data_IF_530433118502
#
_entry.id   IF_530433118502
#
_cell.length_a   1.000
_cell.length_b   1.000
_cell.length_c   1.000
_cell.angle_alpha   90.00
_cell.angle_beta   90.00
_cell.angle_gamma   90.00
#
_symmetry.space_group_name_H-M   'P 1'
#
loop_
_entity.id
_entity.type
_entity.pdbx_description
1 polymer ?
#
# COMPACT_ATOMS: atom_id res chain seq x y z
N UNK A 1 13.87 -5.85 -10.40
CA UNK A 1 14.01 -5.72 -8.40
C UNK A 1 13.87 -7.17 -8.16
N UNK A 2 12.38 -7.80 -7.94
CA UNK A 2 12.29 -8.81 -7.69
C UNK A 2 13.42 -9.78 -8.32
N UNK A 3 14.06 -10.02 -8.88
CA UNK A 3 14.52 -11.12 -9.58
C UNK A 3 16.04 -10.98 -8.79
N UNK A 4 17.06 -9.91 -8.64
CA UNK A 4 18.09 -9.78 -7.94
C UNK A 4 17.94 -9.97 -6.96
N UNK A 5 16.75 -9.79 -5.81
CA UNK A 5 16.25 -10.14 -4.69
C UNK A 5 16.17 -11.47 -4.14
N UNK A 6 15.95 -12.40 -5.16
CA UNK A 6 15.79 -14.11 -4.97
C UNK A 6 17.60 -14.80 -5.13
N UNK A 7 18.60 -13.88 -6.01
CA UNK A 7 20.09 -13.97 -5.80
C UNK A 7 21.04 -13.93 -5.10
N UNK A 8 20.67 -14.90 -4.23
CA UNK A 8 21.17 -14.93 -2.67
C UNK A 8 22.63 -14.98 -2.39
N UNK A 9 23.45 -15.66 -3.85
CA UNK A 9 24.98 -15.62 -3.88
C UNK A 9 25.30 -14.90 -5.24
N UNK A 10 25.44 -14.14 -4.43
CA UNK A 10 25.74 -13.26 -5.76
C UNK A 10 27.50 -13.28 -6.29
N UNK A 11 28.24 -13.80 -5.37
CA UNK A 11 29.92 -13.92 -5.80
C UNK A 11 29.90 -15.25 -7.03
N UNK A 12 28.77 -16.28 -6.60
CA UNK A 12 28.82 -17.65 -7.51
C UNK A 12 28.12 -17.03 -9.02
N UNK A 13 26.84 -16.14 -9.27
CA UNK A 13 26.49 -15.10 -9.97
C UNK A 13 27.54 -14.55 -10.99
N UNK A 14 29.03 -13.54 -10.14
CA UNK A 14 29.58 -13.36 -11.00
C UNK A 14 30.87 -14.34 -11.50
N UNK A 15 30.93 -15.93 -11.44
CA UNK A 15 31.64 -16.65 -11.51
C UNK A 15 32.57 -17.39 -10.68
N UNK A 16 32.76 -16.15 -9.71
CA UNK A 16 33.52 -16.86 -7.91
C UNK A 16 33.04 -17.86 -7.94
N UNK A 17 34.22 -18.30 -6.32
CA UNK A 17 34.35 -19.44 -5.97
C UNK A 17 32.37 -20.03 -5.28
N UNK A 18 32.21 -21.11 -5.94
CA UNK A 18 30.95 -21.87 -5.11
C UNK A 18 30.52 -23.03 -4.92
N UNK A 19 31.10 -23.32 -3.50
CA UNK A 19 30.99 -24.53 -2.40
C UNK A 19 32.05 -25.50 -3.08
N UNK A 20 31.62 -26.56 -4.19
CA UNK A 20 32.72 -27.53 -5.17
C UNK A 20 32.46 -26.79 -6.62
N UNK A 21 32.41 -25.57 -6.94
CA UNK A 21 32.41 -25.10 -8.26
C UNK A 21 33.25 -24.45 -7.88
N UNK A 22 34.51 -24.60 -9.48
CA UNK A 22 35.86 -23.72 -9.48
C UNK A 22 35.18 -22.50 -10.20
N UNK A 23 36.14 -21.19 -9.53
CA UNK A 23 36.14 -20.00 -10.43
C UNK A 23 36.13 -20.10 -11.83
N UNK A 24 35.47 -19.35 -12.43
CA UNK A 24 34.98 -19.13 -13.68
C UNK A 24 35.16 -18.08 -14.72
N UNK A 25 35.35 -16.70 -13.21
CA UNK A 25 35.97 -15.57 -13.59
C UNK A 25 37.35 -14.99 -13.02
N UNK A 26 37.79 -14.41 -13.18
CA UNK A 26 39.35 -13.70 -12.39
C UNK A 26 38.65 -12.63 -11.33
N UNK A 27 39.28 -12.67 -10.41
CA UNK A 27 39.24 -11.07 -9.66
C UNK A 27 39.25 -9.49 -10.35
N UNK A 28 39.90 -9.34 -11.19
CA UNK A 28 39.61 -8.11 -11.85
C UNK A 28 38.32 -8.44 -13.22
N UNK A 29 38.09 -9.50 -13.76
CA UNK A 29 36.91 -9.83 -14.25
C UNK A 29 35.53 -9.28 -13.28
N UNK A 30 35.40 -9.68 -12.06
CA UNK A 30 34.70 -9.66 -11.10
C UNK A 30 34.24 -7.77 -11.01
N UNK A 31 36.01 -7.53 -10.52
CA UNK A 31 36.04 -6.05 -10.68
C UNK A 31 35.49 -5.28 -11.47
N UNK A 32 35.67 -5.32 -12.29
CA UNK A 32 34.83 -4.48 -13.71
C UNK A 32 33.48 -4.79 -14.06
N UNK A 33 32.85 -6.16 -13.57
CA UNK A 33 31.42 -6.47 -13.54
C UNK A 33 30.82 -5.13 -12.10
N UNK A 34 31.35 -5.91 -11.32
CA UNK A 34 31.05 -5.45 -9.82
C UNK A 34 30.99 -2.88 -10.76
N UNK A 35 31.97 -2.52 -11.39
CA UNK A 35 31.82 -1.09 -12.01
C UNK A 35 31.01 -1.20 -12.82
N UNK A 36 30.15 -2.01 -13.79
CA UNK A 36 29.06 -1.30 -14.27
C UNK A 36 27.83 -1.77 -13.66
N UNK A 37 27.95 -2.52 -12.59
CA UNK A 37 26.74 -2.85 -11.79
C UNK A 37 26.29 -1.55 -11.01
N UNK A 38 27.48 -0.68 -10.22
CA UNK A 38 27.76 0.44 -9.71
C UNK A 38 26.97 1.37 -10.30
N UNK A 39 27.18 1.92 -11.63
CA UNK A 39 27.17 2.62 -12.72
C UNK A 39 25.45 2.87 -13.18
N UNK A 40 24.99 1.13 -12.97
CA UNK A 40 23.43 1.34 -13.53
C UNK A 40 22.53 1.03 -12.19
N UNK A 41 23.15 1.14 -10.83
CA UNK A 41 22.61 1.29 -9.33
C UNK A 41 22.31 3.00 -9.25
N UNK A 42 23.28 3.51 -9.76
CA UNK A 42 23.12 5.53 -10.00
C UNK A 42 22.11 5.63 -10.42
N UNK A 43 21.70 5.16 -11.87
CA UNK A 43 20.42 5.13 -12.71
C UNK A 43 19.01 5.04 -12.23
N UNK A 44 19.25 3.78 -11.16
CA UNK A 44 18.23 3.27 -11.03
C UNK A 44 17.76 4.27 -9.06
N UNK A 45 18.76 4.86 -8.69
CA UNK A 45 18.93 5.50 -7.16
C UNK A 45 18.16 6.95 -8.10
N UNK A 46 19.03 7.69 -9.30
CA UNK A 46 18.10 8.77 -9.59
C UNK A 46 16.86 8.88 -10.07
N UNK A 47 16.51 7.39 -10.45
CA UNK A 47 15.13 7.55 -10.76
C UNK A 47 13.99 7.85 -10.21
N UNK A 48 14.59 6.45 -8.53
CA UNK A 48 13.88 6.81 -7.51
C UNK A 48 13.58 7.79 -6.40
N UNK A 49 14.75 9.07 -6.98
CA UNK A 49 14.84 10.46 -6.56
C UNK A 49 13.58 10.98 -6.96
N UNK A 50 14.16 11.27 -8.31
CA UNK A 50 13.21 12.36 -8.96
C UNK A 50 11.76 11.97 -9.10
N UNK A 51 11.50 10.45 -9.11
CA UNK A 51 10.37 10.37 -8.85
C UNK A 51 9.42 10.61 -7.84
N UNK A 52 10.17 10.21 -6.52
CA UNK A 52 9.76 10.94 -5.12
C UNK A 52 9.42 12.29 -5.26
N UNK A 53 10.42 13.19 -5.93
CA UNK A 53 10.21 14.36 -5.72
C UNK A 53 8.99 15.09 -6.83
N UNK A 54 8.88 14.41 -7.94
CA UNK A 54 7.93 14.67 -8.70
C UNK A 54 6.75 14.20 -8.02
N UNK A 55 6.18 13.58 -6.96
CA UNK A 55 5.00 13.30 -6.50
C UNK A 55 4.58 14.55 -5.13
N UNK A 56 5.38 15.09 -4.82
CA UNK A 56 5.45 15.53 -3.52
C UNK A 56 4.79 16.92 -3.96
N UNK A 57 4.12 17.52 -3.48
CA UNK A 57 3.14 18.60 -3.54
C UNK A 57 4.34 19.67 -3.05
N UNK A 58 4.06 21.01 -3.73
CA UNK A 58 5.19 21.95 -3.45
C UNK A 58 4.92 22.48 -2.30
N UNK A 59 3.69 22.28 -1.34
CA UNK A 59 3.51 22.94 -0.27
C UNK A 59 3.18 21.60 0.90
N UNK A 60 4.14 20.85 0.46
CA UNK A 60 4.10 19.59 1.48
C UNK A 60 4.76 19.75 2.88
N UNK A 61 4.08 19.72 3.80
CA UNK A 61 4.73 20.28 5.13
C UNK A 61 4.63 19.12 6.13
N UNK A 62 3.09 19.73 6.98
CA UNK A 62 2.22 18.95 7.61
C UNK A 62 1.65 17.50 7.47
N UNK A 63 1.74 16.36 7.84
CA UNK A 63 1.86 15.08 7.23
C UNK A 63 2.74 14.60 6.12
N UNK A 64 3.53 15.10 5.75
CA UNK A 64 4.50 14.47 4.34
C UNK A 64 5.78 14.50 5.26
N UNK A 65 5.92 14.20 6.09
CA UNK A 65 7.02 14.54 7.07
C UNK A 65 8.19 13.30 6.62
N UNK A 66 7.51 12.01 6.42
CA UNK A 66 8.35 11.04 6.32
C UNK A 66 8.99 10.80 4.65
N UNK A 67 7.37 10.62 2.94
CA UNK A 67 8.39 11.38 2.46
C UNK A 67 9.51 12.21 2.14
N UNK A 68 9.41 13.46 2.62
CA UNK A 68 10.35 14.45 2.87
C UNK A 68 11.78 14.11 3.57
N UNK A 69 11.55 13.36 4.72
CA UNK A 69 12.74 12.49 5.05
C UNK A 69 13.60 11.62 4.28
N UNK A 70 12.81 10.62 3.43
CA UNK A 70 13.03 9.34 2.03
C UNK A 70 13.87 10.79 1.13
N UNK A 71 12.94 11.78 0.94
CA UNK A 71 14.26 12.25 -0.01
C UNK A 71 15.68 13.41 0.35
N UNK A 72 15.46 13.71 1.68
CA UNK A 72 16.65 14.49 1.95
C UNK A 72 17.90 13.54 2.40
N UNK A 73 17.94 12.03 2.16
CA UNK A 73 18.11 10.76 2.48
C UNK A 73 18.63 10.30 1.18
N UNK A 74 17.83 10.76 -0.01
CA UNK A 74 18.35 10.00 -0.78
C UNK A 74 19.14 11.09 -1.56
N UNK A 75 18.99 12.10 -1.89
CA UNK A 75 20.01 13.19 -2.15
C UNK A 75 21.45 13.43 -1.41
N UNK A 76 21.25 13.28 -0.02
CA UNK A 76 22.59 13.04 0.68
C UNK A 76 23.32 11.96 0.30
N UNK A 77 22.94 11.55 0.12
CA UNK A 77 23.93 9.07 -0.46
C UNK A 77 23.70 9.62 -1.99
N UNK A 78 23.25 10.91 -2.77
CA UNK A 78 23.26 10.39 -4.31
C UNK A 78 24.44 10.06 -4.94
N UNK A 79 24.40 8.96 -5.44
CA UNK A 79 26.24 8.76 -6.25
C UNK A 79 26.31 9.99 -7.38
N UNK A 80 27.72 10.56 -7.52
CA UNK A 80 27.94 11.59 -8.38
C UNK A 80 28.83 11.09 -9.31
N UNK A 81 28.41 11.55 -11.08
CA UNK A 81 29.45 11.03 -11.82
C UNK A 81 30.84 10.66 -11.51
N UNK A 82 31.49 11.50 -10.59
CA UNK A 82 32.80 11.73 -10.48
C UNK A 82 33.22 10.80 -9.39
N UNK A 83 32.19 9.86 -8.25
CA UNK A 83 32.23 9.62 -7.62
C UNK A 83 32.38 8.00 -8.10
N UNK A 84 32.00 7.88 -9.35
CA UNK A 84 31.69 6.60 -9.19
C UNK A 84 32.56 5.69 -10.38
N UNK A 85 32.65 4.48 -10.78
CA UNK A 85 34.16 3.46 -11.67
C UNK A 85 34.41 4.49 -12.50
N UNK A 86 35.56 4.91 -12.84
CA UNK A 86 35.64 5.71 -14.13
C UNK A 86 35.66 6.62 -14.03
N UNK A 87 35.24 7.95 -13.14
CA UNK A 87 34.72 9.29 -12.86
C UNK A 87 33.51 9.38 -13.77
N UNK A 88 32.81 8.61 -14.16
CA UNK A 88 31.70 8.87 -15.18
C UNK A 88 30.34 8.16 -15.10
N UNK A 89 29.27 8.34 -15.38
CA UNK A 89 28.03 7.58 -14.95
C UNK A 89 27.96 6.81 -16.36
N UNK A 90 26.73 6.02 -16.40
CA UNK A 90 26.22 5.38 -17.37
C UNK A 90 26.53 5.76 -19.13
N UNK A 91 26.91 4.92 -19.74
CA UNK A 91 26.32 5.67 -21.18
C UNK A 91 25.44 4.99 -21.68
N UNK A 92 25.09 5.87 -22.71
CA UNK A 92 24.07 4.88 -24.35
C UNK A 92 24.39 3.58 -24.26
N UNK A 93 25.79 3.64 -25.02
CA UNK A 93 26.21 2.44 -25.64
C UNK A 93 26.62 1.39 -24.53
N UNK A 94 26.63 1.72 -23.18
CA UNK A 94 26.81 0.71 -22.35
C UNK A 94 25.40 0.69 -21.83
N UNK A 95 24.31 1.20 -21.90
CA UNK A 95 22.97 0.81 -21.51
C UNK A 95 22.33 -0.10 -23.03
N UNK A 96 22.79 0.23 -24.23
CA UNK A 96 22.29 -0.49 -25.19
C UNK A 96 22.93 -1.89 -25.48
N UNK A 97 24.11 -2.01 -25.31
CA UNK A 97 24.72 -3.67 -25.26
C UNK A 97 24.44 -4.42 -24.45
N UNK A 98 23.57 -5.49 -24.64
CA UNK A 98 23.79 -7.24 -23.83
C UNK A 98 24.67 -7.20 -23.15
N UNK A 99 24.50 -7.29 -22.04
CA UNK A 99 25.62 -8.30 -20.93
C UNK A 99 25.93 -9.94 -21.05
N UNK A 100 27.30 -10.43 -20.91
CA UNK A 100 26.99 -12.04 -21.07
C UNK A 100 26.84 -12.31 -19.35
N UNK A 101 27.05 -11.52 -18.55
CA UNK A 101 27.18 -11.88 -17.31
C UNK A 101 25.35 -11.60 -16.43
N UNK A 102 24.73 -12.57 -16.19
CA UNK A 102 23.25 -12.71 -15.85
C UNK A 102 22.92 -11.65 -15.26
N UNK A 103 23.47 -11.65 -14.28
CA UNK A 103 23.57 -10.45 -13.15
C UNK A 103 23.85 -9.15 -13.22
N UNK A 104 24.86 -9.26 -14.18
CA UNK A 104 24.92 -7.35 -14.75
C UNK A 104 23.82 -7.22 -15.81
N UNK A 105 23.38 -8.20 -16.55
CA UNK A 105 22.24 -7.94 -17.70
C UNK A 105 20.87 -7.94 -16.49
N UNK A 106 20.72 -8.37 -15.78
CA UNK A 106 19.50 -7.95 -15.05
C UNK A 106 19.52 -6.47 -14.33
N UNK A 107 20.57 -5.98 -14.19
CA UNK A 107 20.94 -4.67 -13.56
C UNK A 107 20.96 -3.82 -14.80
N UNK A 108 21.60 -3.89 -16.13
CA UNK A 108 21.50 -3.26 -16.93
C UNK A 108 20.06 -3.05 -17.34
N UNK A 109 19.20 -4.20 -17.38
CA UNK A 109 17.88 -3.99 -17.95
C UNK A 109 16.76 -3.23 -17.19
N UNK A 110 17.41 -3.02 -15.71
CA UNK A 110 16.54 -2.35 -14.44
C UNK A 110 17.22 -0.73 -14.50
N UNK A 111 18.19 -0.25 -15.40
CA UNK A 111 18.57 0.55 -15.34
C UNK A 111 17.82 1.35 -16.82
N UNK A 112 17.94 -0.03 -17.30
CA UNK A 112 17.04 0.97 -18.60
C UNK A 112 15.77 0.69 -18.69
N UNK A 113 15.01 -0.03 -17.71
CA UNK A 113 13.69 0.70 -17.29
C UNK A 113 13.63 1.85 -16.91
N UNK A 114 14.57 1.66 -15.70
CA UNK A 114 14.27 3.45 -14.79
C UNK A 114 14.41 4.33 -15.76
N UNK A 115 15.17 4.45 -16.74
CA UNK A 115 15.72 5.71 -17.91
C UNK A 115 14.30 5.72 -18.74
N UNK A 116 14.06 4.52 -19.25
CA UNK A 116 12.28 4.90 -19.87
C UNK A 116 11.35 5.45 -19.00
N UNK A 117 11.50 5.28 -17.91
CA UNK A 117 10.46 5.23 -16.74
C UNK A 117 10.67 6.71 -16.42
N UNK A 118 11.81 7.38 -16.59
CA UNK A 118 12.26 8.92 -16.53
C UNK A 118 11.61 9.53 -17.66
N UNK A 119 11.71 8.90 -18.67
CA UNK A 119 11.35 10.18 -19.69
C UNK A 119 9.51 10.03 -20.42
N UNK A 120 9.23 8.61 -19.77
CA UNK A 120 7.83 8.34 -20.46
C UNK A 120 6.91 8.80 -18.84
N UNK A 121 6.96 8.14 -18.19
CA UNK A 121 6.43 8.13 -16.84
C UNK A 121 6.33 9.38 -15.67
N UNK A 122 7.58 9.82 -15.99
CA UNK A 122 7.55 11.56 -14.58
C UNK A 122 7.12 12.56 -15.37
N UNK A 123 7.21 13.03 -16.29
CA UNK A 123 6.31 13.92 -16.50
C UNK A 123 4.50 13.88 -16.33
N UNK A 124 3.88 12.83 -16.44
CA UNK A 124 2.59 12.18 -16.60
C UNK A 124 2.12 12.40 -14.63
N UNK A 125 3.52 11.82 -14.05
CA UNK A 125 3.56 11.89 -12.76
C UNK A 125 3.23 13.26 -11.62
N UNK A 126 4.12 13.96 -12.27
CA UNK A 126 4.79 15.17 -11.86
C UNK A 126 3.00 16.18 -12.23
N UNK A 127 2.33 16.31 -12.73
CA UNK A 127 1.27 17.24 -13.82
C UNK A 127 -0.05 16.45 -13.03
N UNK A 128 -0.38 14.94 -13.46
CA UNK A 128 -1.75 14.56 -13.33
C UNK A 128 -2.10 13.62 -11.96
N UNK A 129 -1.05 13.23 -11.06
CA UNK A 129 -1.15 12.49 -10.49
C UNK A 129 -2.10 13.25 -8.71
N UNK A 130 -2.89 12.86 -7.89
CA UNK A 130 -3.44 12.85 -7.02
C UNK A 130 -2.45 12.83 -5.79
N UNK A 131 -2.96 13.41 -4.51
CA UNK A 131 -2.28 12.86 -3.37
C UNK A 131 -2.58 11.18 -2.54
N UNK A 132 -3.24 10.87 -3.21
CA UNK A 132 -3.60 9.22 -2.66
C UNK A 132 -2.96 8.22 -3.92
N UNK A 133 -2.82 8.95 -5.13
CA UNK A 133 -1.96 8.22 -5.98
C UNK A 133 -0.16 8.08 -5.67
N UNK A 134 -0.07 9.45 -5.47
CA UNK A 134 1.29 10.23 -4.90
C UNK A 134 1.79 9.12 -3.66
N UNK A 135 0.96 8.58 -2.71
CA UNK A 135 0.88 7.77 -1.70
C UNK A 135 1.69 6.48 -1.91
N UNK A 136 0.75 6.10 -3.55
CA UNK A 136 1.42 4.23 -3.82
C UNK A 136 2.39 4.75 -4.70
N UNK A 137 2.98 5.92 -5.52
CA UNK A 137 3.93 5.60 -5.92
C UNK A 137 5.38 5.87 -4.87
N UNK A 138 5.30 6.70 -3.80
CA UNK A 138 5.80 6.55 -2.73
C UNK A 138 6.36 5.64 -1.68
N UNK A 139 5.36 4.89 -1.99
CA UNK A 139 5.40 3.00 -1.40
C UNK A 139 6.58 2.67 -2.40
N UNK A 140 5.91 2.51 -3.75
CA UNK A 140 6.72 1.73 -4.69
C UNK A 140 8.04 2.48 -4.70
N UNK A 141 9.21 3.66 -4.07
CA UNK A 141 9.93 4.17 -4.57
C UNK A 141 10.09 3.65 -2.87
N UNK A 142 9.87 3.90 -1.84
CA UNK A 142 10.56 3.34 -0.46
C UNK A 142 10.83 2.07 -0.70
N UNK A 143 9.81 1.18 -1.18
CA UNK A 143 10.43 -0.64 -1.63
C UNK A 143 11.38 -0.58 -2.32
N UNK A 144 11.42 0.20 -3.40
CA UNK A 144 12.88 0.40 -4.39
C UNK A 144 14.17 0.69 -3.72
N UNK A 145 14.08 1.55 -2.68
CA UNK A 145 15.21 2.28 -2.07
C UNK A 145 15.63 1.19 -0.70
N UNK A 146 14.48 0.53 -0.72
CA UNK A 146 14.89 -0.72 0.81
C UNK A 146 15.58 -2.01 0.03
N UNK A 147 14.93 -2.34 -1.03
CA UNK A 147 15.55 -3.12 -1.90
C UNK A 147 17.48 -3.00 -2.25
N UNK A 148 17.45 -1.54 -2.56
CA UNK A 148 18.56 -0.82 -3.33
C UNK A 148 19.66 -1.54 -2.00
N UNK A 149 18.98 -0.85 -0.95
CA UNK A 149 20.25 -1.05 0.48
C UNK A 149 20.42 -2.45 0.80
N UNK A 150 19.76 -3.10 0.70
CA UNK A 150 19.53 -5.05 1.16
C UNK A 150 20.34 -5.49 -0.28
N UNK A 151 20.18 -5.02 -1.53
CA UNK A 151 21.90 -5.54 -2.41
C UNK A 151 22.66 -4.88 -2.21
N UNK A 152 23.06 -3.80 -1.77
CA UNK A 152 24.41 -3.05 -1.23
C UNK A 152 25.04 -4.14 -0.38
N UNK A 153 24.01 -4.03 0.58
CA UNK A 153 24.85 -4.88 2.18
C UNK A 153 25.42 -6.13 1.68
N UNK A 154 24.51 -7.11 0.76
CA UNK A 154 24.42 -8.44 0.34
C UNK A 154 26.00 -8.02 -0.88
N UNK A 155 25.80 -7.27 -1.80
CA UNK A 155 26.74 -7.02 -2.39
C UNK A 155 28.65 -6.54 -2.08
N UNK A 156 28.49 -6.20 -0.68
CA UNK A 156 29.93 -5.68 0.02
C UNK A 156 30.97 -6.52 -0.12
N UNK A 157 31.11 -7.57 -0.11
CA UNK A 157 32.26 -8.94 -0.55
C UNK A 157 32.70 -8.45 -1.89
N UNK A 158 31.91 -8.39 -2.80
CA UNK A 158 32.21 -8.28 -4.66
C UNK A 158 33.86 -6.77 -4.24
N UNK A 159 34.57 -7.26 -5.26
CA UNK A 159 36.09 -6.87 -5.71
C UNK A 159 35.33 -5.50 -6.06
N UNK A 160 35.96 -4.21 -5.92
CA UNK A 160 35.46 -3.05 -6.31
C UNK A 160 34.56 -2.47 -6.24
N UNK A 161 33.14 -3.26 -5.08
CA UNK A 161 32.62 -2.67 -4.65
C UNK A 161 32.40 -1.44 -3.61
N UNK A 162 31.38 -0.21 -4.38
CA UNK A 162 31.17 1.08 -3.52
C UNK A 162 30.35 0.74 -2.79
N UNK A 163 29.47 1.03 -1.31
CA UNK A 163 28.11 0.99 -0.48
C UNK A 163 27.47 2.44 -0.55
N UNK A 164 26.57 2.03 -0.57
CA UNK A 164 25.43 3.34 -0.51
C UNK A 164 25.96 3.84 0.75
N UNK A 165 25.96 4.77 1.07
CA UNK A 165 26.44 5.25 2.80
C UNK A 165 27.23 4.81 3.79
N UNK A 166 27.29 5.37 4.40
CA UNK A 166 28.39 4.53 5.86
C UNK A 166 27.31 4.12 6.88
N UNK A 167 26.31 4.14 6.83
CA UNK A 167 25.15 3.86 7.86
C UNK A 167 24.39 2.18 7.18
N UNK A 168 24.57 1.84 6.15
CA UNK A 168 23.53 0.81 5.25
C UNK A 168 23.83 -0.69 6.02
N UNK A 169 24.62 -0.76 6.86
CA UNK A 169 25.11 -2.01 7.30
C UNK A 169 24.33 -2.88 8.47
N UNK A 170 23.37 -2.67 9.19
CA UNK A 170 22.83 -2.88 10.04
C UNK A 170 21.78 -4.55 9.42
N UNK A 171 22.61 -5.38 9.76
CA UNK A 171 21.77 -6.67 9.44
C UNK A 171 20.99 -7.20 10.36
N UNK A 172 20.78 -6.73 11.41
CA UNK A 172 19.26 -6.98 12.49
C UNK A 172 18.66 -5.72 12.78
N UNK A 173 17.86 -5.53 12.04
CA UNK A 173 16.93 -4.44 11.89
C UNK A 173 15.58 -4.70 13.12
N UNK A 174 15.19 -3.72 14.36
CA UNK A 174 14.47 -4.04 15.35
C UNK A 174 14.14 -2.47 15.22
N UNK A 175 12.90 -2.31 14.51
CA UNK A 175 12.23 -0.71 14.26
C UNK A 175 11.87 0.11 15.21
N UNK A 176 11.91 -0.77 17.01
CA UNK A 176 11.98 0.20 18.06
C UNK A 176 13.35 0.59 18.84
N UNK A 177 14.49 0.34 17.99
CA UNK A 177 15.68 0.85 18.36
C UNK A 177 16.04 2.52 18.03
N UNK A 178 16.66 3.10 18.77
CA UNK A 178 16.73 4.79 18.78
C UNK A 178 18.06 5.15 17.80
N UNK A 179 18.83 3.78 17.58
CA UNK A 179 20.33 4.27 16.76
C UNK A 179 19.79 4.63 14.94
N UNK A 180 18.80 3.78 14.64
CA UNK A 180 18.39 3.84 13.29
C UNK A 180 17.08 5.12 13.05
N UNK A 181 17.35 5.88 13.27
CA UNK A 181 16.36 6.97 13.09
C UNK A 181 17.00 7.65 11.88
N UNK A 182 18.36 7.80 11.83
CA UNK A 182 19.33 8.23 11.01
C UNK A 182 20.24 7.60 9.23
N UNK A 183 19.28 6.66 9.02
CA UNK A 183 19.68 6.06 8.02
C UNK A 183 18.57 6.30 6.56
N UNK A 184 19.10 5.93 5.59
CA UNK A 184 18.32 5.91 4.17
C UNK A 184 16.91 4.86 4.46
N UNK A 185 17.57 3.43 5.07
CA UNK A 185 16.72 2.24 5.00
C UNK A 185 15.76 2.62 5.93
N UNK A 186 16.06 3.22 7.09
CA UNK A 186 15.04 3.71 8.30
C UNK A 186 13.86 4.88 7.31
N UNK A 187 14.37 5.46 6.55
CA UNK A 187 13.65 6.24 6.27
C UNK A 187 12.62 6.37 4.93
N UNK A 188 13.21 5.08 4.40
CA UNK A 188 12.65 4.33 3.36
C UNK A 188 11.63 3.74 4.10
N UNK A 189 11.69 2.59 5.41
CA UNK A 189 10.54 2.20 5.70
C UNK A 189 9.77 2.76 6.43
N UNK A 190 9.94 3.99 7.08
CA UNK A 190 8.92 4.79 7.19
C UNK A 190 8.00 5.60 6.28
N UNK A 191 8.49 5.66 5.10
CA UNK A 191 7.68 6.49 3.95
C UNK A 191 6.79 5.06 3.74
N UNK A 192 7.44 3.91 3.40
CA UNK A 192 6.32 2.72 3.17
C UNK A 192 5.39 2.74 4.13
N UNK A 193 5.80 2.71 5.26
CA UNK A 193 4.55 2.52 6.37
C UNK A 193 3.61 3.27 6.16
N UNK A 194 4.46 4.87 6.07
CA UNK A 194 3.60 6.17 6.37
C UNK A 194 2.19 6.29 5.36
N UNK A 195 2.46 5.88 3.65
CA UNK A 195 1.14 5.23 3.44
C UNK A 195 0.01 4.28 3.29
N UNK A 196 0.23 3.42 4.59
CA UNK A 196 -0.61 2.92 4.85
C UNK A 196 -1.59 1.65 4.11
N UNK A 197 -2.65 1.83 4.21
CA UNK A 197 -3.37 0.70 3.04
C UNK A 197 -3.89 1.45 2.08
N UNK A 198 -3.49 1.18 0.91
CA UNK A 198 -3.61 1.43 -0.22
C UNK A 198 -5.34 1.02 -0.76
N UNK A 199 -5.88 2.09 -1.11
CA UNK A 199 -7.43 1.57 -2.06
C UNK A 199 -7.09 1.01 -2.67
N UNK A 200 -7.26 -0.30 -3.74
CA UNK A 200 -7.56 -0.87 -4.46
C UNK A 200 -7.13 -0.39 -5.80
N UNK A 201 -8.72 0.40 -5.81
CA UNK A 201 -8.79 1.47 -7.21
C UNK A 201 -7.31 2.04 -7.37
N UNK A 202 -6.68 3.01 -6.53
CA UNK A 202 -5.61 4.02 -6.71
C UNK A 202 -4.59 3.15 -7.20
N UNK A 203 -3.77 1.45 -6.68
CA UNK A 203 -3.51 1.33 -6.91
C UNK A 203 -3.16 0.42 -8.27
N UNK A 204 -4.61 0.29 -9.06
CA UNK A 204 -4.60 -0.39 -10.40
C UNK A 204 -4.40 0.89 -11.36
N UNK A 205 -4.87 2.06 -11.13
CA UNK A 205 -4.17 2.76 -11.88
C UNK A 205 -3.28 3.74 -12.31
N UNK A 206 -2.47 3.39 -10.90
CA UNK A 206 -0.62 3.79 -11.03
C UNK A 206 -0.51 2.61 -11.04
N UNK A 207 -0.45 1.59 -11.94
CA UNK A 207 0.21 0.33 -12.40
C UNK A 207 1.43 0.30 -13.40
N UNK A 208 2.07 -0.97 -13.44
CA UNK A 208 2.96 -0.99 -14.53
C UNK A 208 2.83 -0.69 -16.05
N UNK A 209 1.61 -0.83 -16.35
CA UNK A 209 1.43 -0.56 -17.46
C UNK A 209 1.24 0.46 -17.86
N UNK A 210 1.53 1.97 -16.46
CA UNK A 210 0.94 3.39 -16.81
C UNK A 210 0.27 3.89 -16.34
N UNK A 211 -0.15 4.99 -16.16
CA UNK A 211 -1.12 5.86 -15.37
C UNK A 211 -2.47 6.13 -16.53
N UNK A 212 -3.45 5.49 -15.25
CA UNK A 212 -4.87 5.74 -16.30
C UNK A 212 -5.33 6.91 -15.64
N UNK A 213 -5.94 7.94 -16.28
CA UNK A 213 -6.12 9.43 -16.77
C UNK A 213 -7.80 9.00 -15.92
N UNK A 214 -8.15 10.12 -14.98
CA UNK A 214 -9.12 9.94 -13.87
C UNK A 214 -10.40 9.90 -14.90
N UNK A 215 -11.66 9.38 -15.02
CA UNK A 215 -12.55 9.56 -15.28
C UNK A 215 -12.79 11.38 -15.09
N UNK A 216 -13.15 12.11 -16.03
CA UNK A 216 -13.14 13.50 -15.97
C UNK A 216 -14.80 14.11 -16.09
N UNK A 217 -14.98 14.34 -14.91
CA UNK A 217 -16.22 15.48 -14.79
C UNK A 217 -16.88 16.14 -15.38
N UNK A 218 -18.38 15.76 -15.66
CA UNK A 218 -19.06 16.31 -16.61
C UNK A 218 -19.41 17.52 -16.62
N UNK A 219 -19.65 18.34 -17.67
CA UNK A 219 -20.05 19.56 -17.52
C UNK A 219 -20.81 20.10 -16.64
N UNK A 220 -21.37 21.34 -16.19
CA UNK A 220 -22.60 21.73 -15.10
C UNK A 220 -22.43 23.28 -16.01
N UNK A 221 -23.72 23.57 -16.13
CA UNK A 221 -25.00 23.00 -15.23
C UNK A 221 -25.20 21.34 -16.19
N UNK A 222 -26.01 20.49 -15.16
CA UNK A 222 -26.22 19.41 -15.96
C UNK A 222 -27.64 19.35 -16.78
N UNK A 223 -27.87 18.77 -17.83
CA UNK A 223 -29.01 18.44 -18.83
C UNK A 223 -29.88 18.35 -17.86
N UNK A 224 -31.34 18.83 -18.42
CA UNK A 224 -32.31 18.24 -17.62
C UNK A 224 -33.19 17.37 -18.00
N UNK A 225 -33.93 16.46 -16.82
CA UNK A 225 -34.44 15.44 -17.01
C UNK A 225 -33.53 13.60 -16.81
N UNK A 226 -33.90 12.72 -17.44
CA UNK A 226 -33.08 11.49 -17.04
C UNK A 226 -31.63 11.45 -17.12
N UNK A 227 -31.39 12.57 -17.94
CA UNK A 227 -29.77 12.45 -18.60
C UNK A 227 -29.33 13.52 -17.73
N UNK A 228 -29.98 14.32 -16.89
CA UNK A 228 -29.50 15.31 -16.27
C UNK A 228 -28.84 14.27 -14.86
N UNK A 229 -29.76 13.33 -14.50
CA UNK A 229 -29.73 12.82 -13.73
C UNK A 229 -28.53 11.78 -13.33
N UNK A 230 -28.30 10.72 -14.63
CA UNK A 230 -27.24 10.05 -14.89
C UNK A 230 -26.25 10.98 -14.96
N UNK A 231 -25.72 12.10 -15.47
CA UNK A 231 -24.78 12.93 -16.06
C UNK A 231 -24.37 13.62 -14.33
N UNK A 232 -25.10 13.77 -13.31
CA UNK A 232 -24.80 14.09 -12.10
C UNK A 232 -24.56 13.02 -11.48
N UNK A 233 -24.98 11.96 -11.74
CA UNK A 233 -24.78 10.36 -10.94
C UNK A 233 -23.15 10.07 -11.36
N UNK A 234 -22.65 10.72 -12.68
CA UNK A 234 -21.76 10.10 -12.97
C UNK A 234 -20.66 10.74 -12.21
N UNK A 235 -20.92 12.30 -12.33
CA UNK A 235 -20.32 13.23 -11.28
C UNK A 235 -20.17 13.32 -9.76
N UNK A 236 -21.25 12.48 -9.04
CA UNK A 236 -21.33 12.18 -7.65
C UNK A 236 -20.82 10.67 -7.61
N UNK A 237 -20.25 10.02 -8.54
CA UNK A 237 -19.40 8.37 -8.23
C UNK A 237 -17.94 9.07 -8.59
N UNK A 238 -17.40 9.68 -9.68
CA UNK A 238 -16.23 11.04 -9.63
C UNK A 238 -15.70 11.00 -8.42
N UNK A 239 -16.70 12.33 -7.82
CA UNK A 239 -16.08 13.05 -6.80
C UNK A 239 -15.95 12.00 -5.48
N UNK A 240 -17.10 10.99 -5.55
CA UNK A 240 -16.60 9.94 -4.08
C UNK A 240 -15.35 9.26 -4.00
N UNK A 241 -14.98 9.74 -5.81
CA UNK A 241 -13.16 8.84 -5.41
C UNK A 241 -12.11 9.84 -5.16
N UNK A 242 -12.09 11.39 -5.26
CA UNK A 242 -11.71 12.07 -5.40
C UNK A 242 -11.68 13.04 -3.70
N UNK A 243 -13.02 12.83 -3.09
CA UNK A 243 -13.32 13.29 -2.00
C UNK A 243 -13.24 12.29 -0.97
N UNK A 244 -13.02 12.90 0.58
CA UNK A 244 -13.49 11.94 1.63
C UNK A 244 -14.40 12.65 2.49
N UNK A 245 -15.50 11.86 1.96
CA UNK A 245 -16.90 12.71 2.74
C UNK A 245 -16.58 12.44 4.57
N UNK A 246 -17.08 13.77 4.88
CA UNK A 246 -17.26 13.49 6.15
C UNK A 246 -18.36 12.84 6.43
N UNK A 247 -18.59 12.42 8.09
CA UNK A 247 -19.22 11.30 8.43
C UNK A 247 -21.13 12.32 8.14
N UNK A 248 -21.70 12.85 8.53
CA UNK A 248 -22.59 13.58 8.56
C UNK A 248 -23.07 13.54 7.14
N UNK A 249 -22.46 14.19 6.00
CA UNK A 249 -22.14 14.47 4.64
C UNK A 249 -22.44 13.01 3.99
N UNK A 250 -21.38 11.81 4.22
CA UNK A 250 -21.75 10.59 3.83
C UNK A 250 -23.42 10.17 4.16
N UNK A 251 -23.39 10.10 5.44
CA UNK A 251 -25.20 9.79 5.81
C UNK A 251 -25.71 10.66 4.85
N UNK A 252 -25.99 11.96 4.84
CA UNK A 252 -26.53 12.10 3.34
C UNK A 252 -26.47 12.34 1.87
N UNK A 253 -25.74 11.45 2.08
CA UNK A 253 -25.23 11.21 0.44
C UNK A 253 -26.41 9.81 0.61
N UNK A 254 -25.92 8.72 1.24
CA UNK A 254 -26.44 7.51 1.47
C UNK A 254 -28.11 7.63 1.36
N UNK A 255 -28.52 8.60 2.30
CA UNK A 255 -29.90 8.83 2.48
C UNK A 255 -30.02 9.45 0.75
N UNK A 256 -29.93 10.19 -0.11
CA UNK A 256 -30.51 10.47 -1.05
C UNK A 256 -30.27 9.39 -2.28
N UNK A 257 -28.94 8.65 -2.38
CA UNK A 257 -28.71 7.41 -3.12
C UNK A 257 -30.04 6.58 -2.70
N UNK A 258 -30.75 5.93 -1.31
CA UNK A 258 -31.72 5.08 -1.22
C UNK A 258 -33.24 5.83 -2.12
N UNK A 259 -33.53 7.50 -1.94
CA UNK A 259 -34.35 8.30 -2.66
C UNK A 259 -34.42 8.09 -4.44
N UNK A 260 -32.93 8.04 -4.59
CA UNK A 260 -32.70 7.67 -5.64
C UNK A 260 -33.18 6.79 -6.69
N UNK A 261 -33.04 5.26 -5.62
CA UNK A 261 -33.23 4.15 -5.96
C UNK A 261 -34.74 3.96 -6.11
N UNK A 262 -35.82 4.43 -5.22
CA UNK A 262 -37.26 4.86 -4.93
C UNK A 262 -37.55 5.08 -6.71
N UNK A 263 -37.40 6.43 -7.02
CA UNK A 263 -37.87 7.03 -7.96
C UNK A 263 -37.60 6.05 -9.19
N UNK A 264 -35.83 5.80 -9.36
CA UNK A 264 -35.48 4.55 -10.09
C UNK A 264 -36.74 3.47 -10.32
N UNK A 265 -36.95 2.95 -8.98
CA UNK A 265 -37.73 1.86 -8.84
C UNK A 265 -39.27 2.04 -9.88
N UNK A 266 -39.67 3.23 -9.79
CA UNK A 266 -40.91 4.00 -9.74
C UNK A 266 -40.97 4.30 -11.81
N UNK A 267 -39.80 4.60 -11.94
CA UNK A 267 -39.50 4.73 -13.51
C UNK A 267 -39.47 3.35 -14.51
N UNK A 268 -38.54 2.27 -13.38
CA UNK A 268 -38.79 0.94 -14.37
C UNK A 268 -39.89 0.63 -14.18
N UNK A 269 -41.04 0.45 -12.92
CA UNK A 269 -42.21 -0.02 -13.27
C UNK A 269 -43.23 0.31 -14.70
N UNK A 270 -42.85 1.95 -14.67
CA UNK A 270 -43.65 2.98 -15.87
C UNK A 270 -42.71 2.15 -17.06
N UNK A 271 -41.61 1.49 -17.33
CA UNK A 271 -41.59 1.22 -18.39
C UNK A 271 -41.36 -0.09 -18.39
N UNK A 272 -42.01 -0.82 -17.37
CA UNK A 272 -42.66 -2.50 -17.51
C UNK A 272 -41.11 -2.92 -17.71
N UNK A 273 -40.26 -2.75 -16.75
CA UNK A 273 -38.75 -3.68 -16.86
C UNK A 273 -38.78 -4.12 -15.64
N UNK A 274 -39.39 -5.06 -15.65
CA UNK A 274 -39.45 -6.31 -14.32
C UNK A 274 -37.45 -6.46 -13.42
N UNK A 275 -36.27 -6.98 -14.36
CA UNK A 275 -34.91 -6.86 -13.95
C UNK A 275 -34.66 -5.71 -13.29
N UNK A 276 -34.56 -4.62 -14.24
CA UNK A 276 -34.75 -3.50 -13.22
C UNK A 276 -35.70 -2.85 -12.08
N UNK A 277 -36.72 -3.20 -11.95
CA UNK A 277 -37.32 -3.27 -11.08
C UNK A 277 -36.67 -4.14 -9.34
N UNK A 278 -36.91 -5.29 -9.92
CA UNK A 278 -36.06 -5.97 -9.16
C UNK A 278 -35.09 -5.30 -8.21
N UNK A 279 -34.00 -5.10 -9.20
CA UNK A 279 -32.80 -4.41 -8.87
C UNK A 279 -32.62 -3.47 -7.79
N UNK A 280 -33.62 -2.21 -8.28
CA UNK A 280 -34.05 -0.94 -7.74
C UNK A 280 -34.54 -0.88 -6.72
N UNK A 281 -35.45 -2.41 -6.13
CA UNK A 281 -35.57 -2.24 -5.10
C UNK A 281 -35.12 -2.76 -3.59
N UNK A 282 -34.22 -3.74 -4.18
CA UNK A 282 -33.23 -3.93 -3.24
C UNK A 282 -32.37 -3.59 -2.85
N UNK A 283 -31.52 -2.14 -4.13
CA UNK A 283 -30.76 -1.37 -3.84
C UNK A 283 -31.53 -0.67 -3.07
N UNK A 284 -32.81 -0.20 -2.40
CA UNK A 284 -33.03 0.60 -1.80
C UNK A 284 -33.45 0.33 -0.55
N UNK A 285 -33.11 -1.45 -0.34
CA UNK A 285 -33.33 -1.97 1.10
C UNK A 285 -31.78 -1.74 1.22
N UNK A 286 -30.71 -2.12 0.67
CA UNK A 286 -29.35 -2.08 0.77
C UNK A 286 -28.70 -0.82 1.25
N UNK A 287 -29.41 0.52 0.80
CA UNK A 287 -29.03 2.05 1.11
C UNK A 287 -29.76 1.92 2.73
N UNK A 288 -31.02 1.26 2.77
CA UNK A 288 -31.52 1.52 3.90
C UNK A 288 -31.16 0.77 5.60
N UNK A 289 -30.28 0.06 5.03
CA UNK A 289 -29.59 -0.87 6.03
C UNK A 289 -28.23 -0.65 6.24
N UNK A 290 -27.61 0.65 5.81
CA UNK A 290 -26.59 1.22 5.82
C UNK A 290 -26.45 2.36 6.59
N UNK A 291 -27.94 3.26 5.96
CA UNK A 291 -28.42 4.34 6.44
C UNK A 291 -28.43 4.53 8.00
N UNK A 292 -29.35 3.15 8.53
CA UNK A 292 -29.95 3.05 9.79
C UNK A 292 -28.46 3.03 10.60
N UNK A 293 -27.79 2.20 10.67
CA UNK A 293 -26.48 2.61 11.46
C UNK A 293 -25.85 3.82 11.40
N UNK A 294 -25.51 4.38 10.39
CA UNK A 294 -24.82 5.87 10.24
C UNK A 294 -25.14 7.21 10.64
N UNK A 295 -26.91 7.16 10.29
CA UNK A 295 -27.29 8.27 10.69
C UNK A 295 -27.59 8.38 12.34
N UNK A 296 -27.60 7.39 13.29
CA UNK A 296 -27.63 7.14 14.40
C UNK A 296 -26.89 7.59 15.17
N UNK A 297 -25.22 6.92 14.61
CA UNK A 297 -24.33 6.60 16.03
C UNK A 297 -23.25 6.67 15.11
N UNK A 298 -23.07 7.25 13.95
CA UNK A 298 -21.66 7.55 13.72
C UNK A 298 -21.26 9.35 13.09
N UNK A 299 -20.33 9.68 13.85
CA UNK A 299 -19.85 10.98 13.41
C UNK A 299 -18.50 10.81 13.65
N UNK A 300 -18.14 12.03 12.70
CA UNK A 300 -16.37 12.16 12.25
C UNK A 300 -16.64 13.95 11.03
N UNK A 301 -15.29 13.94 11.87
CA UNK A 301 -15.16 15.99 11.60
C UNK A 301 -14.44 15.75 9.93
N UNK A 302 -13.43 14.82 9.95
CA UNK A 302 -12.37 14.58 8.78
C UNK A 302 -12.76 14.55 7.63
N UNK A 303 -12.49 15.02 6.70
CA UNK A 303 -12.69 15.45 4.83
C UNK A 303 -13.70 16.35 4.94
N UNK A 304 -13.96 16.44 3.58
CA UNK A 304 -14.73 17.53 2.94
C UNK A 304 -15.38 16.47 2.24
N UNK A 305 -16.72 16.83 1.45
CA UNK A 305 -18.04 15.96 0.75
C UNK A 305 -18.84 16.86 -0.12
N UNK A 306 -18.88 18.00 0.13
CA UNK A 306 -20.05 19.31 -0.40
C UNK A 306 -20.23 18.90 -1.75
N UNK A 307 -19.21 19.09 -2.34
CA UNK A 307 -19.58 19.00 -3.77
C UNK A 307 -19.79 17.59 -4.31
N UNK A 308 -19.23 16.59 -3.85
CA UNK A 308 -20.15 15.16 -4.08
C UNK A 308 -21.16 14.97 -3.44
N UNK A 309 -21.45 15.72 -2.58
CA UNK A 309 -23.27 15.97 -1.99
C UNK A 309 -24.00 16.68 -2.88
N UNK A 310 -23.78 17.59 -3.21
CA UNK A 310 -24.05 18.57 -4.36
C UNK A 310 -25.05 17.76 -5.41
N UNK A 311 -23.98 17.08 -6.26
CA UNK A 311 -24.22 16.16 -7.50
C UNK A 311 -25.30 15.48 -7.09
N UNK A 312 -24.96 14.82 -6.02
CA UNK A 312 -26.15 13.57 -5.85
C UNK A 312 -27.31 14.47 -5.44
N UNK A 313 -27.55 15.73 -5.18
CA UNK A 313 -28.63 16.16 -4.66
C UNK A 313 -29.26 16.58 -5.68
N UNK A 314 -28.66 17.26 -6.93
CA UNK A 314 -28.43 17.59 -8.65
C UNK A 314 -29.19 16.48 -9.04
N UNK A 315 -28.86 14.53 -8.87
CA UNK A 315 -29.47 13.91 -9.08
C UNK A 315 -30.49 13.43 -8.83
N UNK A 316 -30.57 13.96 -7.77
CA UNK A 316 -32.06 13.65 -7.15
C UNK A 316 -33.08 14.74 -7.69
N UNK A 317 -32.75 16.20 -7.81
CA UNK A 317 -34.03 16.87 -7.93
C UNK A 317 -33.86 16.63 -9.62
N UNK A 318 -33.06 16.14 -10.34
CA UNK A 318 -33.30 15.87 -12.24
C UNK A 318 -34.47 14.46 -12.10
N UNK A 319 -33.58 13.42 -11.48
CA UNK A 319 -34.89 12.51 -11.52
C UNK A 319 -36.20 12.53 -11.27
N UNK A 320 -36.06 13.61 -9.76
CA UNK A 320 -37.70 13.72 -9.30
C UNK A 320 -38.42 14.47 -10.22
N UNK A 321 -37.81 15.77 -10.97
CA UNK A 321 -38.80 16.61 -11.52
C UNK A 321 -39.10 15.70 -13.54
N UNK A 322 -38.27 14.88 -13.99
CA UNK A 322 -38.63 13.71 -14.51
C UNK A 322 -39.26 12.62 -14.44
N UNK A 323 -39.76 12.40 -13.07
CA UNK A 323 -40.89 11.64 -12.88
C UNK A 323 -42.26 12.72 -12.24
N UNK A 324 -42.12 13.74 -12.26
CA UNK A 324 -43.00 14.43 -11.92
C UNK A 324 -43.90 14.88 -13.24
N UNK A 325 -43.30 15.18 -14.39
CA UNK A 325 -43.47 15.57 -15.73
C UNK A 325 -44.13 14.36 -16.75
N UNK A 326 -43.66 13.26 -16.22
CA UNK A 326 -44.28 11.88 -16.36
C UNK A 326 -42.71 11.53 -17.85
N UNK A 327 -41.51 11.77 -17.62
CA UNK A 327 -40.95 11.13 -18.33
C UNK A 327 -40.78 10.07 -18.43
N UNK A 328 -40.34 9.60 -19.82
CA UNK A 328 -39.99 7.58 -19.59
C UNK A 328 -38.45 7.32 -20.09
N UNK A 329 -37.99 6.39 -19.03
CA UNK A 329 -36.92 5.90 -19.26
C UNK A 329 -36.93 4.87 -19.89
N UNK A 330 -35.74 4.76 -20.88
CA UNK A 330 -35.50 3.90 -21.77
C UNK A 330 -34.84 2.79 -20.98
N UNK A 331 -34.70 1.52 -21.54
CA UNK A 331 -34.01 0.21 -20.76
C UNK A 331 -32.12 0.70 -21.00
N UNK A 332 -31.97 1.54 -22.08
CA UNK A 332 -30.79 2.06 -21.68
C UNK A 332 -30.54 2.84 -20.64
N UNK A 333 -31.34 3.55 -20.35
CA UNK A 333 -31.00 5.11 -19.07
C UNK A 333 -31.45 4.12 -17.84
N UNK A 334 -32.27 3.17 -17.73
CA UNK A 334 -32.59 1.95 -16.57
C UNK A 334 -31.03 0.96 -16.43
N UNK A 335 -30.29 0.84 -17.23
CA UNK A 335 -28.82 -0.01 -17.80
C UNK A 335 -27.93 0.80 -16.95
N UNK A 336 -28.08 2.36 -17.51
CA UNK A 336 -26.97 2.92 -17.21
C UNK A 336 -26.67 3.44 -15.72
N UNK A 337 -28.30 4.21 -15.40
CA UNK A 337 -28.31 4.23 -13.82
C UNK A 337 -28.11 3.49 -12.62
N UNK A 338 -28.50 1.57 -13.16
CA UNK A 338 -28.32 0.67 -12.39
C UNK A 338 -26.77 0.34 -12.43
N UNK A 339 -26.23 0.63 -13.43
CA UNK A 339 -24.36 0.55 -13.38
C UNK A 339 -23.80 1.81 -12.60
N UNK A 340 -24.19 3.06 -12.59
CA UNK A 340 -23.96 4.13 -11.61
C UNK A 340 -24.02 3.70 -10.54
N UNK A 341 -24.86 3.17 -10.01
CA UNK A 341 -25.52 3.09 -8.97
C UNK A 341 -24.56 2.07 -7.97
N UNK A 342 -23.98 1.03 -8.64
CA UNK A 342 -23.65 -0.32 -8.39
C UNK A 342 -22.06 0.35 -8.24
N UNK A 343 -21.31 1.25 -9.01
CA UNK A 343 -20.67 1.85 -8.65
C UNK A 343 -20.57 2.98 -7.22
N UNK A 344 -21.33 3.85 -7.33
CA UNK A 344 -21.33 4.43 -6.18
C UNK A 344 -21.48 3.77 -5.01
N UNK A 345 -22.39 2.66 -4.70
CA UNK A 345 -22.43 1.72 -3.31
C UNK A 345 -21.30 1.32 -3.40
N UNK A 346 -20.56 0.79 -3.95
CA UNK A 346 -18.77 0.12 -4.06
C UNK A 346 -17.94 1.51 -3.66
N UNK A 347 -17.97 2.81 -3.71
CA UNK A 347 -17.37 3.86 -3.55
C UNK A 347 -17.83 4.18 -2.18
N UNK A 348 -18.76 4.08 -1.57
CA UNK A 348 -19.65 4.25 -0.58
C UNK A 348 -19.16 3.29 0.29
N UNK A 349 -19.19 2.33 -0.13
CA UNK A 349 -18.76 1.16 0.92
C UNK A 349 -17.08 1.08 1.21
N UNK A 350 -16.63 1.55 0.32
CA UNK A 350 -15.39 1.83 0.50
C UNK A 350 -14.76 2.96 0.99
N UNK A 351 -15.28 3.83 1.17
CA UNK A 351 -15.37 5.09 2.08
C UNK A 351 -15.80 4.88 3.57
N UNK A 352 -16.49 4.06 3.79
CA UNK A 352 -16.77 3.73 4.96
C UNK A 352 -15.63 2.87 5.61
N UNK A 353 -15.18 1.85 4.75
CA UNK A 353 -14.37 0.80 5.51
C UNK A 353 -13.36 2.02 5.44
N UNK A 354 -12.44 2.80 4.66
CA UNK A 354 -11.53 3.70 4.88
C UNK A 354 -11.55 4.56 6.06
N UNK A 355 -12.68 4.91 6.35
CA UNK A 355 -13.01 5.73 7.72
C UNK A 355 -13.23 5.22 8.82
N UNK A 356 -13.54 4.02 8.87
CA UNK A 356 -13.48 3.43 10.32
C UNK A 356 -11.80 2.31 10.43
N UNK A 357 -10.97 2.42 9.60
CA UNK A 357 -9.44 2.07 9.13
C UNK A 357 -8.93 2.76 9.71
N UNK A 358 -8.61 3.99 9.15
CA UNK A 358 -8.16 5.18 9.76
C UNK A 358 -8.79 6.09 10.98
N UNK A 359 -9.02 5.48 11.59
CA UNK A 359 -10.10 6.14 12.43
C UNK A 359 -10.18 7.67 12.49
N UNK A 360 -10.94 7.67 11.38
CA UNK A 360 -11.66 9.26 10.83
C UNK A 360 -13.36 9.37 10.92
N UNK A 361 -13.66 7.84 11.07
CA UNK A 361 -15.39 7.58 11.48
C UNK A 361 -15.45 7.08 12.83
N UNK A 362 -16.16 7.20 13.73
CA UNK A 362 -15.94 7.03 15.17
C UNK A 362 -17.95 6.48 15.71
N UNK A 363 -18.13 6.04 16.58
CA UNK A 363 -19.38 5.94 17.28
C UNK A 363 -19.71 6.89 18.01
N UNK A 364 -21.09 7.09 18.38
CA UNK A 364 -20.92 7.69 19.66
C UNK A 364 -22.68 6.88 20.46
N UNK A 365 -21.94 6.03 21.25
CA UNK A 365 -23.27 5.32 22.10
C UNK A 365 -23.73 6.09 23.57
N UNK A 366 -22.71 6.70 23.91
CA UNK A 366 -23.13 7.59 25.36
C UNK A 366 -23.03 8.63 25.40
N UNK A 367 -23.77 9.58 26.32
CA UNK A 367 -23.88 10.61 26.34
C UNK A 367 -22.77 10.64 28.00
N UNK A 368 -21.73 11.53 27.71
CA UNK A 368 -21.11 11.93 28.59
C UNK A 368 -21.42 13.16 29.31
N UNK A 369 -20.35 13.52 29.94
CA UNK A 369 -20.80 14.72 30.73
C UNK A 369 -19.83 15.94 30.51
N UNK A 370 -19.90 17.21 29.71
CA UNK A 370 -18.46 18.31 29.86
C UNK A 370 -17.86 17.95 30.68
N UNK A 371 -16.45 18.19 30.31
CA UNK A 371 -15.50 18.62 31.57
C UNK A 371 -15.58 19.92 32.12
N UNK A 372 -16.30 20.91 30.96
CA UNK A 372 -16.71 22.33 31.27
C UNK A 372 -17.82 22.19 31.88
N UNK A 373 -18.04 23.79 32.97
CA UNK A 373 -19.04 23.65 33.65
C UNK A 373 -19.84 25.38 33.03
N UNK A 374 -20.69 25.22 32.43
CA UNK A 374 -21.43 26.61 32.12
C UNK A 374 -22.74 27.33 33.10
N UNK A 375 -22.67 27.58 34.17
CA UNK A 375 -23.71 28.36 35.19
C UNK A 375 -23.80 27.30 36.16
N UNK A 376 -22.45 26.37 36.48
CA UNK A 376 -22.54 25.40 37.53
C UNK A 376 -23.33 23.99 37.02
N UNK A 377 -23.53 23.86 35.69
CA UNK A 377 -24.54 22.73 34.98
C UNK A 377 -23.38 22.31 33.94
N UNK A 378 -23.55 20.86 34.02
CA UNK A 378 -22.11 20.02 32.96
C UNK A 378 -23.27 20.06 31.75
N UNK A 379 -22.80 20.38 30.13
CA UNK A 379 -23.23 19.40 29.23
C UNK A 379 -23.44 18.58 28.76
N UNK A 380 -24.52 17.75 28.93
CA UNK A 380 -24.37 16.27 27.77
C UNK A 380 -23.73 16.30 26.73
N UNK A 381 -22.71 15.55 26.57
CA UNK A 381 -21.82 14.93 25.42
C UNK A 381 -21.83 14.07 24.42
N UNK A 382 -21.49 14.04 23.30
CA UNK A 382 -21.67 12.39 22.70
C UNK A 382 -19.83 12.69 22.77
N UNK A 383 -19.78 11.03 23.70
CA UNK A 383 -18.32 10.03 23.83
C UNK A 383 -18.14 8.93 22.37
N UNK A 384 -16.94 9.60 21.84
CA UNK A 384 -16.95 9.27 20.42
C UNK A 384 -16.10 7.90 20.64
N UNK A 385 -16.18 6.88 20.36
CA UNK A 385 -15.19 5.41 20.07
C UNK A 385 -15.15 5.28 18.91
N UNK A 386 -13.61 4.10 18.95
CA UNK A 386 -13.21 3.36 17.55
C UNK A 386 -14.29 2.52 16.90
N UNK A 387 -14.53 2.43 15.57
CA UNK A 387 -15.65 1.53 15.21
C UNK A 387 -14.48 0.36 15.03
N UNK A 388 -15.23 -0.91 15.39
CA UNK A 388 -14.68 -2.15 15.82
C UNK A 388 -15.56 -3.02 15.14
N UNK A 389 -14.97 -4.31 14.98
CA UNK A 389 -16.21 -6.12 14.67
C UNK A 389 -16.65 -5.91 16.00
N UNK A 390 -16.13 -5.71 16.56
CA UNK A 390 -17.06 -6.16 18.13
C UNK A 390 -18.54 -5.15 18.21
N UNK A 391 -17.40 -3.85 18.29
CA UNK A 391 -18.31 -2.62 18.78
C UNK A 391 -19.40 -2.52 18.37
N UNK A 392 -19.51 -2.58 16.91
CA UNK A 392 -20.62 -2.14 15.35
C UNK A 392 -20.39 -3.27 14.51
N UNK A 393 -21.08 -4.36 14.46
CA UNK A 393 -21.17 -5.67 13.45
C UNK A 393 -21.99 -5.04 12.46
N UNK A 394 -23.43 -4.42 12.80
CA UNK A 394 -24.16 -4.27 12.34
C UNK A 394 -23.60 -3.60 10.67
N UNK A 395 -23.36 -2.07 10.90
CA UNK A 395 -22.77 -1.19 9.94
C UNK A 395 -21.35 -2.35 9.35
N UNK A 396 -20.90 -2.92 9.76
CA UNK A 396 -19.67 -3.99 8.91
C UNK A 396 -20.32 -4.78 8.29
N UNK A 397 -21.47 -5.83 8.40
CA UNK A 397 -22.38 -6.23 8.14
C UNK A 397 -23.68 -5.47 7.05
N UNK A 398 -23.61 -4.35 6.98
CA UNK A 398 -24.45 -3.90 6.00
C UNK A 398 -23.79 -3.18 4.74
N UNK A 399 -22.34 -2.70 5.30
CA UNK A 399 -21.37 -1.89 4.39
C UNK A 399 -20.97 -2.75 3.68
N UNK A 400 -20.81 -4.85 3.89
CA UNK A 400 -20.48 -5.23 2.96
C UNK A 400 -21.49 -6.18 2.28
N UNK A 401 -22.98 -5.86 2.65
CA UNK A 401 -23.61 -6.40 2.00
C UNK A 401 -24.33 -4.75 0.66
N UNK A 402 -23.67 -3.92 1.01
CA UNK A 402 -23.80 -2.40 0.04
C UNK A 402 -23.33 -2.93 -1.25
N UNK A 403 -22.47 -3.74 -1.39
CA UNK A 403 -21.61 -3.65 -2.29
C UNK A 403 -21.31 -5.51 -2.34
N UNK A 404 -22.73 -6.59 -3.24
CA UNK A 404 -22.00 -7.52 -3.68
C UNK A 404 -21.15 -7.73 -4.79
N UNK A 405 -20.10 -8.57 -4.86
CA UNK A 405 -19.20 -8.20 -5.89
C UNK A 405 -19.65 -8.29 -7.45
N UNK A 406 -19.63 -7.08 -8.01
CA UNK A 406 -20.15 -6.85 -9.29
C UNK A 406 -18.63 -7.63 -9.87
N UNK A 407 -18.99 -7.84 -11.32
CA UNK A 407 -17.99 -8.80 -11.72
C UNK A 407 -16.69 -7.63 -11.96
N UNK A 408 -15.55 -8.13 -11.90
CA UNK A 408 -14.50 -7.54 -12.11
C UNK A 408 -14.15 -6.73 -13.21
N UNK A 409 -14.73 -5.50 -13.26
CA UNK A 409 -14.34 -4.74 -14.24
C UNK A 409 -12.99 -5.07 -14.42
N UNK A 410 -12.75 -4.88 -16.39
CA UNK A 410 -11.25 -5.35 -16.51
C UNK A 410 -10.05 -4.90 -16.28
N UNK A 411 -9.83 -5.09 -14.84
CA UNK A 411 -8.28 -4.96 -13.81
C UNK A 411 -8.26 -5.69 -13.08
N UNK A 412 -6.97 -6.35 -13.91
CA UNK A 412 -6.48 -7.32 -12.88
C UNK A 412 -5.76 -6.61 -11.68
N UNK A 413 -6.32 -8.08 -10.77
CA UNK A 413 -5.55 -7.55 -9.41
C UNK A 413 -4.13 -8.02 -9.18
N UNK A 414 -3.40 -8.54 -10.35
CA UNK A 414 -2.22 -9.25 -10.09
C UNK A 414 -1.19 -7.97 -10.15
N UNK A 415 -1.41 -6.83 -10.44
CA UNK A 415 -0.91 -5.67 -9.66
C UNK A 415 -0.17 -5.02 -8.24
N UNK A 416 -1.56 -5.28 -7.96
CA UNK A 416 -1.69 -5.31 -6.61
C UNK A 416 -1.01 -6.22 -5.62
N UNK A 417 -1.15 -7.56 -6.29
CA UNK A 417 -0.69 -8.62 -5.44
C UNK A 417 0.63 -8.57 -5.80
N UNK A 418 1.28 -8.37 -6.82
CA UNK A 418 2.54 -8.25 -7.03
C UNK A 418 3.75 -7.36 -6.17
N UNK A 419 2.87 -6.36 -5.78
CA UNK A 419 3.30 -5.15 -4.55
C UNK A 419 3.38 -5.83 -3.84
N UNK A 420 2.35 -6.43 -3.62
CA UNK A 420 1.95 -7.03 -1.83
C UNK A 420 3.33 -7.78 -1.80
N UNK A 421 3.50 -8.61 -2.76
CA UNK A 421 4.52 -9.53 -2.61
C UNK A 421 5.85 -9.31 -2.64
N UNK A 422 6.13 -8.05 -3.19
CA UNK A 422 6.98 -7.18 -3.41
C UNK A 422 7.71 -6.69 -2.00
N UNK A 423 6.89 -5.91 -1.54
CA UNK A 423 6.97 -5.40 -0.28
C UNK A 423 6.78 -6.55 0.85
N UNK A 424 6.28 -7.33 0.66
CA UNK A 424 6.92 -8.44 2.16
C UNK A 424 7.95 -8.78 1.40
N UNK A 425 8.65 -9.13 0.31
CA UNK A 425 9.52 -9.90 -0.06
C UNK A 425 11.23 -8.73 1.08
N UNK A 426 10.49 -7.44 0.55
CA UNK A 426 11.73 -6.29 1.43
C UNK A 426 11.58 -6.30 2.84
N UNK A 427 10.33 -6.87 3.40
CA UNK A 427 9.86 -6.73 4.45
C UNK A 427 10.27 -7.73 5.83
N UNK A 428 10.94 -8.89 4.94
CA UNK A 428 11.19 -10.11 5.41
C UNK A 428 12.50 -10.24 6.01
N UNK A 429 13.09 -10.17 7.38
CA UNK A 429 14.68 -10.48 7.67
C UNK A 429 15.02 -11.91 7.07
N UNK A 430 16.34 -11.89 6.33
CA UNK A 430 17.18 -12.99 5.99
C UNK A 430 16.93 -14.30 7.17
N UNK A 431 16.44 -15.14 7.07
CA UNK A 431 16.85 -16.01 8.17
C UNK A 431 18.22 -16.86 7.90
N UNK A 432 19.49 -15.96 7.96
CA UNK A 432 20.52 -17.18 8.24
C UNK A 432 20.23 -17.93 8.84
N UNK A 433 20.19 -19.56 8.88
CA UNK A 433 20.79 -20.79 9.13
C UNK A 433 21.84 -20.24 9.22
N UNK A 434 22.66 -19.57 10.63
CA UNK A 434 24.07 -19.77 10.75
C UNK A 434 24.46 -21.35 10.83
N UNK A 435 25.24 -21.97 10.43
CA UNK A 435 25.64 -23.34 10.78
C UNK A 435 26.36 -23.81 12.14
N UNK A 436 25.01 -24.74 12.52
CA UNK A 436 25.19 -25.36 13.72
C UNK A 436 26.77 -26.03 13.56
N UNK A 437 27.94 -24.82 14.15
CA UNK A 437 29.16 -25.62 14.41
C UNK A 437 28.60 -27.13 15.64
N UNK A 438 28.81 -28.07 14.70
CA UNK A 438 29.12 -29.46 15.70
C UNK A 438 30.53 -29.17 16.18
N UNK A 439 30.18 -29.02 17.44
CA UNK A 439 31.84 -28.74 18.61
C UNK A 439 32.39 -30.13 18.23
N UNK A 440 33.38 -30.42 17.49
CA UNK A 440 34.60 -31.33 17.92
C UNK A 440 34.53 -31.78 18.70
N UNK A 441 34.07 -32.68 19.39
CA UNK A 441 34.91 -32.83 21.01
C UNK A 441 35.76 -33.48 20.50
N UNK A 442 37.20 -33.26 20.86
CA UNK A 442 38.24 -34.06 20.79
C UNK A 442 37.99 -35.02 21.39
N UNK A 443 38.84 -36.62 20.91
CA UNK A 443 39.23 -37.16 21.61
C UNK A 443 40.49 -37.55 22.02
N UNK A 444 40.92 -37.59 22.91
CA UNK A 444 41.80 -37.99 23.82
C UNK A 444 41.95 -39.39 24.22
N UNK A 445 42.32 -40.75 23.72
CA UNK A 445 42.14 -42.36 24.07
C UNK A 445 42.55 -42.22 25.56
N UNK A 446 42.02 -43.21 26.72
CA UNK A 446 42.91 -43.70 27.73
C UNK A 446 42.32 -45.38 27.82
N UNK A 447 42.60 -45.96 27.60
CA UNK A 447 42.81 -47.43 27.43
C UNK A 447 43.72 -48.02 28.55
N UNK A 448 43.62 -47.73 29.97
CA UNK A 448 44.65 -48.69 30.82
C UNK A 448 43.77 -49.07 31.55
N UNK A 449 43.31 -50.04 32.12
CA UNK A 449 43.94 -51.66 32.74
C UNK A 449 43.82 -51.72 34.20
N UNK A 450 42.73 -51.74 34.92
CA UNK A 450 43.24 -52.48 36.15
C UNK A 450 44.65 -52.42 36.85
N UNK A 451 44.18 -52.57 38.15
CA UNK A 451 44.93 -52.67 39.71
C UNK A 451 44.29 -52.32 40.59
N UNK A 452 43.71 -53.75 41.13
CA UNK A 452 42.81 -53.50 42.69
C UNK A 452 44.27 -53.62 43.85
N UNK A 453 43.77 -53.51 45.04
CA UNK A 453 43.96 -54.47 46.27
C UNK A 453 43.85 -53.60 47.45
N UNK A 454 42.68 -53.71 48.11
CA UNK A 454 42.80 -53.72 49.61
C UNK A 454 43.00 -52.76 50.35
N UNK A 455 42.24 -51.90 51.63
CA UNK A 455 41.27 -52.96 52.24
C UNK A 455 41.41 -52.07 53.33
N UNK A 456 40.46 -52.28 54.76
CA UNK A 456 40.34 -51.86 56.13
C UNK A 456 39.29 -50.89 56.40
N UNK A 457 37.79 -51.60 57.11
CA UNK A 457 37.69 -51.10 58.17
C UNK A 457 37.07 -49.54 58.77
N UNK A 458 35.89 -49.17 59.28
CA UNK A 458 34.98 -50.15 59.34
C UNK A 458 33.47 -49.64 60.35
N UNK A 459 32.79 -50.66 60.32
CA UNK A 459 31.52 -50.45 61.79
C UNK A 459 30.98 -48.38 61.92
N UNK A 460 29.83 -48.87 61.13
CA UNK A 460 28.46 -49.24 61.78
C UNK A 460 27.70 -48.38 62.05
N UNK A 461 26.24 -48.31 62.01
CA UNK A 461 25.48 -49.13 62.15
C UNK A 461 24.02 -48.84 62.02
N UNK A 462 22.99 -49.77 61.84
CA UNK A 462 21.56 -49.93 61.65
C UNK A 462 20.49 -48.67 61.05
N UNK A 463 19.82 -48.83 60.33
CA UNK A 463 18.29 -49.71 60.20
C UNK A 463 17.51 -48.20 60.84
N UNK A 464 16.33 -48.03 60.31
CA UNK A 464 15.11 -49.15 59.58
C UNK A 464 14.72 -48.26 58.86
N UNK A 465 14.03 -48.37 57.42
CA UNK A 465 12.67 -48.82 57.15
C UNK A 465 11.68 -47.53 57.51
N UNK A 466 10.71 -47.54 56.66
CA UNK A 466 9.96 -48.22 55.81
C UNK A 466 9.17 -47.05 54.47
N UNK A 467 8.59 -48.16 53.20
CA UNK A 467 7.23 -47.26 52.32
C UNK A 467 6.98 -45.96 52.43
N UNK A 468 6.54 -45.27 51.51
CA UNK A 468 5.77 -45.70 50.56
C UNK A 468 6.24 -45.00 49.07
#
# INVERSE_FOLDING_TARGET
>A
MTELLHMKRVSAYLGGPHGKLGETTTRTEREAAAHKILRYRAVVWNYALQTATAVIPPAASTGWEAPLRLISWLEKEQPTPEALPGGRGVSALELGTVQDIPLVEIWRRLAVASLVGRERELPVLADKIDNDQARVVLRDVADLVRALVILDVRYSAIPGWQRLGLKSSSHNIDPTKRVLVNSTIAAAQLCSQWVGNLSPEDAVRTDRLGYVDRAPLLPMPYPFGIDGAIAALHNTYVRLGLEFPRADVLTAIVRVQRRLSVLALELARAAVDEEHTNAFEDRAERCARVLQPLAKDVGGNLGDGRATMADSQAALFALADAAQIGDTASTEDLQSMNRLFTMIDKRVATRIRQGIHDRRYFVSRELGLSSERVGGVRRAIRKYEPITKVSHPDLIAAVKRLAPHAPSGVVSTDALSARTEFTALVGSPEKHRSGRRVSQRTVAPDAARLRGLSGHAGVGGQFEGTSI
#
